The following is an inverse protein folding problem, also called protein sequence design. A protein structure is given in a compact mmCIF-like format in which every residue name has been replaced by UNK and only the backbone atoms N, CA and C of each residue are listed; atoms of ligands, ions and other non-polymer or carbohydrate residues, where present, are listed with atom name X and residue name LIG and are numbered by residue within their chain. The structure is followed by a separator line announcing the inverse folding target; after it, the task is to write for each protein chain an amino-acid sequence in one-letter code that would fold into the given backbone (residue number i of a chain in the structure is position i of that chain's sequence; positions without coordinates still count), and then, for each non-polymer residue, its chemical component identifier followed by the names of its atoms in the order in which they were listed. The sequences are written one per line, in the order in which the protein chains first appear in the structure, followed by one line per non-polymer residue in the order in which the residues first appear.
data_IF_762669089493
#
_entry.id   IF_762669089493
#
_cell.length_a   1.000
_cell.length_b   1.000
_cell.length_c   1.000
_cell.angle_alpha   90.00
_cell.angle_beta   90.00
_cell.angle_gamma   90.00
#
_symmetry.space_group_name_H-M   'P 1'
#
loop_
_entity.id
_entity.type
_entity.pdbx_description
1 polymer ?
#
# COMPACT_ATOMS: atom_id res chain seq x y z
N UNK A 1 -4.95 17.73 -9.05
CA UNK A 1 -3.86 17.39 -8.07
C UNK A 1 -4.41 17.27 -6.96
N UNK A 2 -5.13 17.68 -5.87
CA UNK A 2 -5.88 17.72 -4.40
C UNK A 2 -7.20 17.02 -4.87
N UNK A 3 -7.82 17.35 -5.89
CA UNK A 3 -8.88 16.30 -6.35
C UNK A 3 -8.74 14.77 -6.49
N UNK A 4 -7.57 14.45 -7.35
CA UNK A 4 -7.17 13.45 -7.54
C UNK A 4 -6.65 12.66 -5.77
N UNK A 5 -6.26 12.87 -5.24
CA UNK A 5 -5.27 12.79 -3.85
C UNK A 5 -6.91 12.64 -2.78
N UNK A 6 -7.55 13.37 -3.14
CA UNK A 6 -8.75 13.64 -2.24
C UNK A 6 -9.74 12.26 -2.69
N UNK A 7 -10.04 12.24 -3.99
CA UNK A 7 -10.96 10.66 -4.40
C UNK A 7 -10.38 9.84 -4.29
N UNK A 8 -9.18 9.57 -4.25
CA UNK A 8 -8.29 8.23 -3.70
C UNK A 8 -8.73 7.86 -2.40
N UNK A 9 -8.40 9.14 -1.59
CA UNK A 9 -8.75 9.02 0.10
C UNK A 9 -10.10 8.95 0.21
N UNK A 10 -11.14 8.75 -0.48
CA UNK A 10 -12.38 8.99 -0.27
C UNK A 10 -13.05 7.23 -0.77
N UNK A 11 -12.39 6.39 -0.96
CA UNK A 11 -12.88 5.25 -1.63
C UNK A 11 -13.34 4.42 0.03
N UNK A 12 -12.47 4.33 1.18
CA UNK A 12 -13.50 3.67 2.12
C UNK A 12 -12.01 3.06 2.93
N UNK A 13 -11.03 3.52 2.42
CA UNK A 13 -9.74 3.21 3.40
C UNK A 13 -9.73 3.45 4.86
N UNK A 14 -9.54 2.35 5.21
CA UNK A 14 -9.57 2.15 6.78
C UNK A 14 -8.22 2.10 7.49
N UNK A 15 -7.28 2.81 7.23
CA UNK A 15 -5.57 2.27 7.63
C UNK A 15 -5.38 2.82 9.39
N UNK A 16 -4.99 1.42 9.89
CA UNK A 16 -4.44 1.03 11.08
C UNK A 16 -3.43 0.06 10.85
N UNK A 17 -2.28 1.13 10.86
CA UNK A 17 -1.10 1.24 11.13
C UNK A 17 -0.52 0.39 12.27
N UNK A 18 -0.32 -1.28 12.51
CA UNK A 18 0.72 -1.59 13.29
C UNK A 18 1.88 -1.60 13.67
N UNK A 19 2.49 -2.30 12.24
CA UNK A 19 3.86 -2.56 12.07
C UNK A 19 4.56 -1.51 12.24
N UNK A 20 4.43 -0.34 11.52
CA UNK A 20 5.32 0.76 11.23
C UNK A 20 5.27 1.32 12.98
N UNK A 21 4.54 1.00 14.05
CA UNK A 21 4.68 1.39 15.46
C UNK A 21 5.84 0.51 16.05
N UNK A 22 6.39 -0.12 15.34
CA UNK A 22 7.65 -1.28 15.65
C UNK A 22 8.84 -0.22 15.88
N UNK A 23 9.93 -1.45 16.69
CA UNK A 23 11.05 -0.02 16.79
C UNK A 23 11.33 -0.02 15.11
N UNK A 24 12.22 0.83 14.90
CA UNK A 24 12.67 1.34 14.16
C UNK A 24 13.75 0.05 13.09
N UNK A 25 14.32 -0.59 14.16
CA UNK A 25 15.18 -1.85 13.53
C UNK A 25 14.29 -2.73 12.87
N UNK A 26 13.10 -2.90 12.83
CA UNK A 26 12.37 -3.81 12.06
C UNK A 26 11.87 -3.25 10.75
N UNK A 27 12.02 -2.01 10.48
CA UNK A 27 12.02 -1.41 9.26
C UNK A 27 12.67 -0.82 8.80
N UNK A 28 12.45 -0.34 7.64
CA UNK A 28 12.81 1.00 6.62
C UNK A 28 11.95 1.57 6.12
N UNK A 29 11.50 3.08 6.23
CA UNK A 29 11.15 4.05 6.24
C UNK A 29 11.14 4.20 4.53
N UNK A 30 10.05 4.35 3.66
CA UNK A 30 10.76 4.01 2.54
C UNK A 30 9.63 4.68 1.42
N UNK A 31 9.64 5.60 0.56
CA UNK A 31 8.29 5.61 -0.62
C UNK A 31 8.72 4.97 -1.96
N UNK A 32 7.57 4.54 -2.13
CA UNK A 32 7.77 3.84 -3.30
C UNK A 32 8.07 4.57 -4.47
N UNK A 33 9.05 4.05 -5.74
CA UNK A 33 9.77 4.85 -6.60
C UNK A 33 8.66 4.71 -7.36
N UNK A 34 8.21 5.88 -8.42
CA UNK A 34 6.93 6.25 -9.05
C UNK A 34 7.58 5.67 -10.55
N UNK A 35 6.40 4.57 -11.11
CA UNK A 35 6.50 4.05 -12.16
C UNK A 35 5.71 4.87 -13.12
N UNK A 36 6.10 4.56 -14.24
CA UNK A 36 6.11 5.27 -15.65
C UNK A 36 5.15 4.67 -16.08
N UNK A 37 3.47 5.57 -16.91
CA UNK A 37 2.61 5.15 -16.98
C UNK A 37 1.88 3.97 -16.91
N UNK A 38 1.63 3.53 -15.71
CA UNK A 38 0.49 2.86 -15.24
C UNK A 38 -0.51 2.79 -15.59
N UNK A 39 -0.39 1.76 -16.11
CA UNK A 39 -2.11 1.08 -16.49
C UNK A 39 -2.83 -0.20 -15.43
N UNK A 40 -4.04 0.28 -15.44
CA UNK A 40 -4.98 -0.68 -14.74
C UNK A 40 -5.17 -1.87 -15.74
N UNK A 41 -5.23 -3.04 -15.05
CA UNK A 41 -5.64 -4.17 -16.07
C UNK A 41 -6.79 -5.21 -15.67
N UNK A 42 -6.39 -5.21 -14.21
CA UNK A 42 -7.54 -5.82 -13.81
C UNK A 42 -8.02 -5.65 -12.66
N UNK A 43 -9.03 -5.15 -12.03
CA UNK A 43 -9.83 -5.08 -10.46
C UNK A 43 -10.94 -6.15 -10.26
N UNK A 44 -10.55 -6.85 -9.18
CA UNK A 44 -12.02 -7.87 -8.67
C UNK A 44 -12.36 -6.74 -7.36
N UNK A 45 -13.44 -6.60 -8.38
CA UNK A 45 -14.79 -5.78 -7.19
C UNK A 45 -15.37 -6.91 -6.02
N UNK A 46 -15.42 -7.67 -6.68
CA UNK A 46 -16.01 -8.23 -5.25
C UNK A 46 -15.31 -8.70 -4.00
N UNK A 47 -13.87 -8.60 -4.37
CA UNK A 47 -12.89 -8.32 -2.79
C UNK A 47 -13.23 -7.01 -2.70
N UNK A 48 -13.18 -5.67 -3.53
CA UNK A 48 -13.19 -4.49 -3.12
C UNK A 48 -14.27 -4.32 -2.00
N UNK A 49 -15.42 -4.79 -2.46
CA UNK A 49 -16.80 -4.68 -1.59
C UNK A 49 -16.29 -5.58 -0.33
N UNK A 50 -15.65 -6.89 -0.03
CA UNK A 50 -15.54 -7.23 1.23
C UNK A 50 -14.36 -6.46 1.91
N UNK A 51 -13.56 -5.54 0.99
CA UNK A 51 -13.04 -4.73 1.95
C UNK A 51 -14.01 -3.68 2.76
N UNK A 52 -14.77 -3.28 2.15
CA UNK A 52 -15.56 -2.24 2.64
C UNK A 52 -15.00 -1.15 1.49
N UNK A 53 -14.31 -1.49 0.50
CA UNK A 53 -14.12 -0.33 -0.29
C UNK A 53 -14.77 -0.22 -1.91
N UNK A 54 -14.91 1.36 -2.19
CA UNK A 54 -15.94 1.80 -3.26
C UNK A 54 -14.59 2.60 -4.45
N UNK A 55 -14.64 1.83 -5.62
CA UNK A 55 -13.79 2.72 -6.79
C UNK A 55 -14.78 2.82 -7.65
N UNK A 56 -15.97 3.27 -7.69
CA UNK A 56 -16.83 3.30 -8.44
C UNK A 56 -16.65 4.85 -9.00
N UNK A 57 -16.09 5.83 -8.20
CA UNK A 57 -16.08 7.24 -8.31
C UNK A 57 -15.02 7.52 -9.25
N UNK A 58 -13.51 6.08 -9.38
CA UNK A 58 -12.37 6.86 -8.99
C UNK A 58 -12.11 6.15 -11.04
N UNK A 59 -11.00 7.24 -11.21
CA UNK A 59 -11.18 6.95 -13.00
C UNK A 59 -9.83 5.21 -12.78
N UNK A 60 -10.15 4.83 -14.19
CA UNK A 60 -8.60 3.91 -14.41
C UNK A 60 -7.73 4.15 -14.03
N UNK A 61 -7.10 5.40 -14.63
CA UNK A 61 -6.25 6.36 -14.62
C UNK A 61 -5.62 6.22 -12.82
N UNK A 62 -6.55 7.00 -11.93
CA UNK A 62 -6.53 7.35 -10.71
C UNK A 62 -6.29 5.98 -9.74
N UNK A 63 -6.98 5.02 -9.92
CA UNK A 63 -6.80 3.49 -9.68
C UNK A 63 -4.95 3.03 -10.23
N UNK A 64 -4.65 2.90 -11.66
CA UNK A 64 -3.70 3.14 -11.54
C UNK A 64 -2.60 3.43 -11.03
N UNK A 65 -2.70 4.61 -10.96
CA UNK A 65 -1.87 5.86 -10.33
C UNK A 65 -1.79 4.96 -8.35
N UNK A 66 -2.29 5.07 -8.06
CA UNK A 66 -2.75 4.65 -6.66
C UNK A 66 -2.21 3.40 -6.01
N UNK A 67 -2.65 1.86 -7.08
CA UNK A 67 -1.99 0.71 -6.89
C UNK A 67 -0.45 0.50 -7.31
N UNK A 68 0.05 1.89 -8.68
CA UNK A 68 1.66 1.68 -8.23
C UNK A 68 2.28 2.39 -7.40
N UNK A 69 1.32 2.73 -6.40
CA UNK A 69 2.42 3.66 -5.68
C UNK A 69 2.95 5.01 -5.84
N UNK A 70 2.20 5.36 -6.88
CA UNK A 70 2.38 6.67 -7.39
C UNK A 70 1.79 7.44 -7.08
N UNK A 71 0.45 7.52 -6.12
CA UNK A 71 -0.07 8.53 -5.54
C UNK A 71 -0.62 7.43 -4.14
N UNK A 72 -0.97 8.28 -3.22
CA UNK A 72 -1.09 7.47 -2.15
C UNK A 72 -1.84 8.07 -1.18
N UNK A 73 -3.13 7.30 -1.08
CA UNK A 73 -4.29 7.59 0.11
C UNK A 73 -3.66 8.10 1.47
N UNK A 74 -4.65 9.32 1.73
CA UNK A 74 -4.13 9.43 3.20
C UNK A 74 -4.23 8.83 4.33
N UNK A 75 -3.60 8.54 5.07
CA UNK A 75 -2.92 7.72 6.32
C UNK A 75 -2.26 6.64 6.18
N UNK A 76 -1.59 6.28 5.00
CA UNK A 76 -0.66 5.30 4.75
C UNK A 76 0.57 5.75 5.22
N UNK A 77 1.34 4.56 5.66
CA UNK A 77 2.75 4.72 6.22
C UNK A 77 3.76 3.43 4.99
N UNK A 78 4.41 4.70 4.77
CA UNK A 78 5.26 3.06 3.53
C UNK A 78 6.47 3.00 4.54
N UNK A 79 6.75 1.77 4.14
CA UNK A 79 7.75 1.05 4.80
C UNK A 79 7.93 0.10 4.22
N UNK A 80 9.11 -0.59 4.54
CA UNK A 80 9.69 -1.83 3.93
C UNK A 80 10.36 -2.99 5.00
N UNK A 81 9.68 -4.34 5.09
CA UNK A 81 9.85 -4.62 6.45
C UNK A 81 11.32 -5.19 6.46
N UNK A 82 12.17 -5.40 7.37
CA UNK A 82 13.21 -6.32 7.65
C UNK A 82 12.74 -7.81 7.90
N UNK A 83 13.90 -8.16 7.06
CA UNK A 83 13.64 -9.56 7.06
C UNK A 83 15.41 -9.84 7.11
N UNK A 84 15.17 -11.53 7.49
CA UNK A 84 16.60 -12.28 7.71
C UNK A 84 16.10 -13.45 6.61
N UNK A 85 17.44 -13.94 6.03
CA UNK A 85 17.16 -15.22 5.71
C UNK A 85 18.66 -15.44 4.58
N UNK A 86 18.56 -16.82 4.28
CA UNK A 86 20.04 -17.38 3.62
C UNK A 86 19.87 -17.15 2.26
N UNK A 87 20.70 -16.18 2.05
CA UNK A 87 21.03 -15.61 0.49
C UNK A 87 22.07 -15.05 0.20
N UNK A 88 22.81 -15.12 -1.00
CA UNK A 88 24.19 -15.12 -1.31
C UNK A 88 25.14 -16.07 -0.96
N UNK A 89 24.64 -17.03 -0.43
CA UNK A 89 25.68 -18.04 -0.04
C UNK A 89 25.61 -18.10 1.60
N UNK A 90 25.06 -17.32 2.42
CA UNK A 90 25.39 -16.70 3.74
C UNK A 90 24.20 -16.09 4.22
N UNK A 91 24.18 -16.39 5.57
CA UNK A 91 22.23 -15.53 6.15
C UNK A 91 22.77 -13.91 6.48
N UNK A 92 21.52 -13.71 5.67
CA UNK A 92 21.75 -12.07 5.48
C UNK A 92 20.50 -11.14 6.23
N UNK A 93 20.49 -10.22 6.98
CA UNK A 93 19.54 -9.38 7.43
C UNK A 93 19.41 -7.99 6.99
N UNK A 94 18.18 -8.44 5.72
CA UNK A 94 17.61 -7.01 4.82
C UNK A 94 17.06 -6.11 5.11
N UNK A 95 16.78 -5.08 5.32
CA UNK A 95 16.39 -3.79 6.00
C UNK A 95 15.08 -3.16 4.48
N UNK A 96 15.95 -3.70 3.23
CA UNK A 96 15.02 -2.57 2.34
C UNK A 96 13.67 -3.84 1.86
N UNK A 97 13.77 -4.85 2.20
CA UNK A 97 12.08 -5.52 1.55
C UNK A 97 12.24 -6.00 0.07
N UNK A 98 11.43 -6.61 0.10
CA UNK A 98 10.77 -6.97 -1.76
C UNK A 98 9.77 -6.20 -1.99
N UNK A 99 8.81 -5.86 -1.13
CA UNK A 99 7.90 -4.98 -1.31
C UNK A 99 7.79 -3.89 -0.29
N UNK A 100 7.21 -2.64 -0.04
CA UNK A 100 6.97 -2.14 0.35
C UNK A 100 5.35 -1.73 0.40
N UNK A 101 5.27 -2.11 2.11
CA UNK A 101 3.77 -2.01 2.79
C UNK A 101 3.32 -0.44 2.57
N UNK A 102 2.08 -0.52 1.82
CA UNK A 102 1.70 1.05 2.17
C UNK A 102 0.54 1.36 3.37
N UNK A 103 0.12 0.32 3.81
CA UNK A 103 -0.26 0.47 4.85
C UNK A 103 -1.44 -0.96 5.25
N UNK A 104 -1.95 -0.86 6.32
CA UNK A 104 -2.83 -2.27 7.02
C UNK A 104 -4.11 -1.67 7.29
N UNK A 105 -5.30 -1.91 6.17
CA UNK A 105 -6.44 -1.35 6.02
C UNK A 105 -7.58 -2.48 6.86
N UNK A 106 -7.91 -2.03 7.76
CA UNK A 106 -9.46 -2.73 8.64
C UNK A 106 -11.15 -3.07 7.27
N UNK A 107 -11.19 -4.17 7.22
CA UNK A 107 -12.66 -4.00 6.58
C UNK A 107 -13.78 -3.89 7.62
N UNK A 108 -15.27 -3.56 6.74
CA UNK A 108 -16.21 -3.12 7.95
C UNK A 108 -16.28 -4.63 9.07
N UNK A 109 -15.71 -5.52 8.62
CA UNK A 109 -15.43 -6.63 9.92
C UNK A 109 -14.22 -6.82 10.94
N UNK A 110 -13.63 -5.34 10.48
CA UNK A 110 -12.16 -5.16 11.23
C UNK A 110 -11.55 -6.29 11.09
N UNK A 111 -11.42 -7.54 9.58
CA UNK A 111 -10.17 -7.91 9.34
C UNK A 111 -9.34 -7.31 8.76
N UNK A 112 -7.79 -7.20 9.05
CA UNK A 112 -6.92 -6.74 8.84
C UNK A 112 -6.46 -7.55 7.17
#
# INVERSE_FOLDING_TARGET
MRKTKSNISKVGWHFDNTYSKLPDTMMSRLLPVPVKAPKLVVINNALSKELGLDFSNISNENLALMFSGNLLPEGTETIAQAYAGHQFGYFTILGDGRAIIIGEHLSKNKKR
#
